data_IF_489303302236
#
_entry.id   IF_489303302236
#
_cell.length_a   1.000
_cell.length_b   1.000
_cell.length_c   1.000
_cell.angle_alpha   90.00
_cell.angle_beta   90.00
_cell.angle_gamma   90.00
#
_symmetry.space_group_name_H-M   'P 1'
#
loop_
_entity.id
_entity.type
_entity.pdbx_description
1 polymer ?
#
# COMPACT_ATOMS: atom_id res chain seq x y z
N UNK A 1 23.65 11.14 -65.36
CA UNK A 1 22.34 9.98 -65.80
C UNK A 1 21.71 9.16 -64.54
N UNK A 2 20.42 9.26 -63.99
CA UNK A 2 19.84 8.00 -63.78
C UNK A 2 20.60 7.22 -62.80
N UNK A 3 19.62 7.29 -61.44
CA UNK A 3 18.70 7.05 -61.15
C UNK A 3 18.33 6.24 -59.77
N UNK A 4 17.32 6.21 -59.19
CA UNK A 4 16.67 5.54 -58.56
C UNK A 4 16.90 4.23 -57.14
N UNK A 5 16.14 4.14 -55.96
CA UNK A 5 14.71 4.27 -55.61
C UNK A 5 15.23 3.53 -54.27
N UNK A 6 14.79 4.15 -52.66
CA UNK A 6 13.27 3.86 -52.52
C UNK A 6 14.35 3.47 -50.86
N UNK A 7 12.91 3.92 -50.05
CA UNK A 7 11.39 4.72 -50.24
C UNK A 7 10.78 3.89 -48.44
N UNK A 8 10.75 5.27 -47.54
CA UNK A 8 9.84 4.67 -46.50
C UNK A 8 9.16 5.73 -45.59
N UNK A 9 8.65 6.82 -45.72
CA UNK A 9 7.95 7.64 -45.62
C UNK A 9 6.67 7.73 -44.54
N UNK A 10 6.13 7.63 -43.57
CA UNK A 10 5.38 7.63 -42.74
C UNK A 10 4.58 9.23 -42.50
N UNK A 11 3.29 8.70 -43.33
CA UNK A 11 2.46 10.04 -42.58
C UNK A 11 2.07 10.06 -41.53
N UNK A 12 2.08 11.09 -41.12
CA UNK A 12 1.02 11.12 -39.27
C UNK A 12 -0.27 12.00 -39.92
N UNK A 13 -1.38 11.41 -39.94
CA UNK A 13 -2.50 12.38 -40.11
C UNK A 13 -3.35 12.17 -38.98
N UNK A 14 -3.76 13.42 -38.49
CA UNK A 14 -4.40 13.99 -37.49
C UNK A 14 -5.85 13.77 -37.69
N UNK A 15 -6.62 13.29 -36.85
CA UNK A 15 -8.19 13.53 -36.39
C UNK A 15 -8.85 13.49 -35.41
N UNK A 16 -9.43 14.91 -35.15
CA UNK A 16 -9.71 14.80 -33.64
C UNK A 16 -11.23 14.83 -33.09
N UNK A 17 -11.42 14.91 -32.08
CA UNK A 17 -13.05 15.25 -31.77
C UNK A 17 -13.81 14.15 -30.71
N UNK A 18 -13.93 14.09 -29.35
CA UNK A 18 -15.29 14.50 -28.68
C UNK A 18 -15.44 13.17 -27.29
N UNK A 19 -16.11 13.60 -26.73
CA UNK A 19 -16.15 12.93 -25.20
C UNK A 19 -17.17 11.78 -25.37
N UNK A 20 -17.47 10.30 -24.30
CA UNK A 20 -18.05 10.20 -23.70
C UNK A 20 -18.28 8.60 -23.68
N UNK A 21 -18.33 8.24 -22.37
CA UNK A 21 -19.14 6.98 -22.06
C UNK A 21 -18.30 5.95 -21.48
N UNK A 22 -18.08 4.98 -20.04
CA UNK A 22 -17.57 3.70 -20.04
C UNK A 22 -16.82 3.16 -21.03
N UNK A 23 -15.53 3.16 -20.04
CA UNK A 23 -14.57 2.25 -20.09
C UNK A 23 -15.04 0.93 -19.80
N UNK A 24 -15.31 -0.12 -20.87
CA UNK A 24 -15.68 -1.27 -20.95
C UNK A 24 -14.46 -1.81 -20.64
N UNK A 25 -13.64 -2.22 -19.90
CA UNK A 25 -12.56 -3.23 -19.71
C UNK A 25 -13.13 -4.72 -20.10
N UNK A 26 -12.88 -4.97 -21.25
CA UNK A 26 -13.07 -6.53 -21.32
C UNK A 26 -11.31 -7.20 -20.93
N UNK A 27 -11.20 -7.60 -19.54
CA UNK A 27 -9.98 -8.34 -19.14
C UNK A 27 -10.32 -9.84 -19.47
N UNK A 28 -9.96 -10.07 -20.56
CA UNK A 28 -9.89 -11.51 -21.19
C UNK A 28 -8.64 -12.23 -20.17
N UNK A 29 -9.11 -12.92 -18.62
CA UNK A 29 -7.47 -13.57 -18.24
C UNK A 29 -7.57 -14.72 -18.96
N UNK A 30 -6.86 -15.18 -19.46
CA UNK A 30 -6.89 -16.32 -20.39
C UNK A 30 -5.63 -16.75 -19.57
N UNK A 31 -6.05 -18.40 -18.76
CA UNK A 31 -4.94 -19.01 -17.90
C UNK A 31 -4.81 -20.00 -18.67
N UNK A 32 -3.55 -20.28 -19.34
CA UNK A 32 -3.29 -21.66 -20.20
C UNK A 32 -2.90 -22.64 -18.84
N UNK A 33 -3.92 -23.71 -19.48
CA UNK A 33 -3.55 -25.38 -18.71
C UNK A 33 -2.95 -25.81 -19.65
N UNK A 34 -2.17 -26.57 -19.72
CA UNK A 34 -1.03 -27.68 -20.29
C UNK A 34 -2.07 -28.71 -21.32
N UNK A 35 -3.08 -28.85 -20.61
CA UNK A 35 -4.07 -29.98 -21.65
C UNK A 35 -4.58 -29.39 -23.13
N UNK A 36 -4.45 -27.86 -23.21
CA UNK A 36 -5.66 -27.44 -24.49
C UNK A 36 -6.34 -27.67 -24.94
N UNK A 37 -7.79 -27.67 -23.90
CA UNK A 37 -8.94 -26.94 -24.06
C UNK A 37 -9.03 -25.58 -23.06
N UNK A 38 -9.76 -24.93 -23.82
CA UNK A 38 -10.02 -23.66 -23.96
C UNK A 38 -11.17 -24.15 -23.01
N UNK A 39 -11.32 -24.16 -21.57
CA UNK A 39 -12.63 -23.92 -20.88
C UNK A 39 -13.14 -22.41 -20.67
N UNK A 40 -14.47 -22.17 -21.07
CA UNK A 40 -15.10 -21.18 -21.05
C UNK A 40 -15.51 -21.14 -19.35
N UNK A 41 -14.90 -19.90 -18.64
CA UNK A 41 -15.28 -19.36 -17.38
C UNK A 41 -16.50 -19.30 -17.16
N UNK A 42 -17.83 -19.29 -16.71
CA UNK A 42 -18.96 -18.95 -16.91
C UNK A 42 -18.74 -17.68 -15.98
N UNK A 43 -20.05 -16.95 -16.25
CA UNK A 43 -19.96 -15.34 -14.92
C UNK A 43 -20.58 -15.54 -13.68
N UNK A 44 -20.26 -17.22 -13.29
CA UNK A 44 -20.53 -17.21 -11.52
C UNK A 44 -19.35 -17.20 -10.87
N UNK A 45 -18.00 -17.81 -11.50
CA UNK A 45 -16.94 -17.77 -11.04
C UNK A 45 -15.92 -16.34 -10.77
N UNK A 46 -17.00 -14.90 -11.41
CA UNK A 46 -15.94 -13.91 -11.51
C UNK A 46 -16.50 -13.15 -10.18
N UNK A 47 -17.31 -13.36 -9.76
CA UNK A 47 -18.45 -12.91 -8.82
C UNK A 47 -17.77 -12.96 -7.20
N UNK A 48 -17.13 -14.44 -7.61
CA UNK A 48 -16.36 -14.46 -6.04
C UNK A 48 -14.99 -14.43 -6.36
N UNK A 49 -14.29 -13.69 -7.41
CA UNK A 49 -12.85 -12.67 -7.44
C UNK A 49 -13.64 -11.25 -7.25
N UNK A 50 -14.48 -10.90 -7.37
CA UNK A 50 -14.66 -9.43 -7.08
C UNK A 50 -15.56 -9.67 -5.96
N UNK A 51 -15.90 -10.92 -4.70
CA UNK A 51 -16.17 -10.87 -4.09
C UNK A 51 -14.90 -10.62 -2.51
N UNK A 52 -13.61 -11.58 -3.07
CA UNK A 52 -12.53 -11.54 -2.83
C UNK A 52 -11.74 -10.10 -2.60
N UNK A 53 -12.69 -9.26 -3.57
CA UNK A 53 -11.69 -7.65 -3.46
C UNK A 53 -12.64 -7.01 -2.90
N UNK A 54 -14.04 -7.11 -2.09
CA UNK A 54 -14.61 -6.86 -0.85
C UNK A 54 -14.16 -7.40 0.52
N UNK A 55 -12.67 -7.55 0.26
CA UNK A 55 -12.15 -7.48 1.68
C UNK A 55 -12.80 -5.62 1.76
N UNK A 56 -13.67 -5.83 2.67
CA UNK A 56 -13.49 -5.01 3.51
C UNK A 56 -12.96 -3.68 3.95
N UNK A 57 -13.54 -2.95 3.20
CA UNK A 57 -13.26 -1.14 3.36
C UNK A 57 -13.68 -1.27 4.93
N UNK A 58 -12.55 -1.33 6.08
CA UNK A 58 -12.81 -1.28 7.20
C UNK A 58 -13.19 0.30 7.24
N UNK A 59 -14.70 0.15 8.02
CA UNK A 59 -15.17 1.78 8.14
C UNK A 59 -13.94 2.37 8.68
N UNK A 60 -13.64 3.75 8.59
CA UNK A 60 -12.88 4.29 9.44
C UNK A 60 -12.90 4.57 10.94
N UNK A 61 -13.95 4.08 11.01
CA UNK A 61 -14.24 3.97 12.84
C UNK A 61 -13.96 2.81 13.31
N UNK A 62 -13.98 1.51 12.15
CA UNK A 62 -12.96 0.50 12.99
C UNK A 62 -12.07 0.68 13.24
N UNK A 63 -11.34 1.37 12.63
CA UNK A 63 -9.68 1.78 12.31
C UNK A 63 -9.17 2.17 13.62
N UNK A 64 -10.14 2.80 14.48
CA UNK A 64 -10.05 3.80 15.42
C UNK A 64 -10.32 2.85 17.24
N UNK A 65 -10.51 1.78 16.60
CA UNK A 65 -10.88 0.87 17.90
C UNK A 65 -9.86 -0.74 17.66
N UNK A 66 -9.01 -0.75 16.57
CA UNK A 66 -7.96 -1.68 16.54
C UNK A 66 -7.56 -2.31 17.60
N UNK A 67 -6.46 -3.29 17.63
CA UNK A 67 -6.21 -4.20 18.38
C UNK A 67 -5.62 -4.90 18.11
N UNK A 68 -4.19 -5.82 18.55
CA UNK A 68 -3.67 -7.07 18.60
C UNK A 68 -3.64 -7.19 17.28
N UNK A 69 -3.40 -8.53 16.51
CA UNK A 69 -3.39 -8.91 15.26
C UNK A 69 -4.37 -7.95 13.87
N UNK A 70 -5.25 -7.11 14.41
CA UNK A 70 -6.16 -6.97 13.55
C UNK A 70 -5.38 -5.17 13.68
N UNK A 71 -4.87 -4.85 14.48
CA UNK A 71 -4.07 -3.86 14.33
C UNK A 71 -2.82 -3.90 13.50
N UNK A 72 -2.05 -4.74 13.54
CA UNK A 72 -1.02 -5.09 13.31
C UNK A 72 -1.41 -5.38 11.65
N UNK A 73 -2.28 -6.06 11.12
CA UNK A 73 -2.75 -6.16 9.72
C UNK A 73 -3.17 -4.97 9.50
N UNK A 74 -3.43 -3.85 10.02
CA UNK A 74 -3.97 -2.63 8.83
C UNK A 74 -2.89 -1.92 9.30
N UNK A 75 -1.87 -2.11 10.04
CA UNK A 75 -0.60 -1.53 9.58
C UNK A 75 0.12 -1.92 8.46
N UNK A 76 0.53 -3.20 8.15
CA UNK A 76 0.87 -3.64 7.31
C UNK A 76 0.51 -2.99 6.10
N UNK A 77 -1.16 -3.33 6.22
CA UNK A 77 -2.13 -3.34 4.52
C UNK A 77 -1.98 -1.51 4.46
N UNK A 78 -1.34 -0.51 5.10
CA UNK A 78 -1.24 1.10 5.37
C UNK A 78 0.44 1.29 4.89
N UNK A 79 1.08 0.48 5.49
CA UNK A 79 2.57 1.14 5.12
C UNK A 79 3.28 -0.49 4.88
N UNK A 80 4.31 -1.00 6.28
CA UNK A 80 4.92 -2.41 5.71
C UNK A 80 5.71 -3.13 6.14
N UNK A 81 6.04 -4.11 6.46
CA UNK A 81 6.41 -5.21 7.56
C UNK A 81 7.05 -4.66 8.64
N UNK A 82 8.35 -3.33 8.28
CA UNK A 82 9.42 -2.98 9.46
C UNK A 82 8.53 -2.10 10.09
N UNK A 83 7.61 -1.36 9.95
CA UNK A 83 6.81 -0.10 10.69
C UNK A 83 6.01 -1.65 11.56
N UNK A 84 5.23 -2.75 11.52
CA UNK A 84 4.99 -3.59 12.40
C UNK A 84 5.69 -4.19 12.90
N UNK A 85 6.81 -4.87 12.74
CA UNK A 85 7.88 -4.80 13.92
C UNK A 85 8.58 -3.75 14.62
N UNK A 86 8.84 -2.82 14.34
CA UNK A 86 8.92 -1.90 15.08
C UNK A 86 7.86 -1.28 16.59
N UNK A 87 6.73 -1.60 16.02
CA UNK A 87 5.21 -1.45 17.04
C UNK A 87 5.45 -2.69 18.14
N UNK A 88 5.19 -3.91 17.29
CA UNK A 88 5.23 -5.11 17.87
C UNK A 88 6.46 -5.02 19.51
N UNK A 89 8.05 -4.90 18.63
CA UNK A 89 8.92 -4.62 20.07
C UNK A 89 8.87 -3.60 21.04
N UNK A 90 7.76 -2.80 20.60
CA UNK A 90 7.82 -1.62 21.82
C UNK A 90 6.18 -1.75 22.61
N UNK A 91 5.53 -2.81 22.65
CA UNK A 91 4.12 -3.23 22.80
C UNK A 91 3.19 -2.30 22.09
N UNK A 92 3.56 -1.75 21.11
CA UNK A 92 2.23 -0.67 20.60
C UNK A 92 1.44 -1.66 20.00
N UNK A 93 0.56 -2.31 20.20
CA UNK A 93 -0.65 -2.92 19.73
C UNK A 93 -2.29 -2.73 19.84
N UNK A 94 -1.94 -1.32 19.56
CA UNK A 94 -3.97 -0.53 19.52
C UNK A 94 -3.10 0.69 18.82
N UNK A 95 -4.86 0.96 18.08
CA UNK A 95 -4.48 2.39 17.63
C UNK A 95 -4.29 3.36 18.54
N UNK A 96 -4.97 3.21 19.78
CA UNK A 96 -5.10 4.52 20.67
C UNK A 96 -3.53 4.48 21.06
N UNK A 97 -3.04 3.11 21.37
CA UNK A 97 -1.60 3.51 22.19
C UNK A 97 -0.55 3.92 20.80
N UNK A 98 -0.52 3.80 19.88
CA UNK A 98 -0.04 4.47 18.65
C UNK A 98 -0.24 5.74 18.52
N UNK A 99 -1.65 6.36 18.63
CA UNK A 99 -2.08 7.47 19.15
C UNK A 99 -1.67 8.26 19.90
N UNK A 100 -0.90 7.82 21.18
CA UNK A 100 -0.39 8.25 22.46
C UNK A 100 0.84 8.30 22.35
N UNK A 101 1.63 7.31 21.86
CA UNK A 101 2.95 7.53 21.34
C UNK A 101 3.76 8.75 21.16
N UNK A 102 4.28 9.81 21.38
CA UNK A 102 4.86 10.79 20.90
C UNK A 102 6.13 10.53 19.54
N UNK A 103 7.05 9.35 19.46
CA UNK A 103 8.05 9.01 18.52
C UNK A 103 8.02 7.20 18.73
N UNK A 104 7.18 6.77 17.92
CA UNK A 104 7.40 5.15 17.61
C UNK A 104 8.77 4.73 17.30
N UNK A 105 9.52 5.49 16.78
CA UNK A 105 10.52 5.11 16.14
C UNK A 105 11.95 5.26 16.90
N UNK A 106 11.50 5.95 18.07
CA UNK A 106 12.86 6.31 19.31
C UNK A 106 13.66 5.05 19.60
N UNK A 107 12.47 4.15 19.19
CA UNK A 107 12.98 2.69 19.73
C UNK A 107 14.33 2.20 19.09
N UNK A 108 14.81 2.70 18.15
CA UNK A 108 15.91 2.28 17.23
C UNK A 108 17.16 3.23 17.46
N UNK A 109 16.86 3.73 18.43
CA UNK A 109 18.45 4.39 19.01
C UNK A 109 18.94 3.76 20.04
N UNK A 110 18.24 2.49 20.35
CA UNK A 110 18.86 1.73 21.72
C UNK A 110 19.15 0.87 21.62
N UNK A 111 20.71 0.57 21.69
CA UNK A 111 21.81 -0.76 20.94
C UNK A 111 21.22 -2.34 21.98
N UNK A 112 20.70 -2.56 21.29
CA UNK A 112 19.86 -4.53 22.00
C UNK A 112 20.16 -5.19 20.77
N UNK A 113 19.79 -6.46 21.19
CA UNK A 113 20.18 -7.74 19.83
C UNK A 113 18.65 -7.95 19.48
N UNK A 114 17.46 -7.34 20.17
CA UNK A 114 16.18 -7.73 19.79
C UNK A 114 15.64 -7.05 18.77
N UNK A 115 16.52 -5.70 18.52
CA UNK A 115 16.41 -4.60 17.56
C UNK A 115 17.02 -4.66 16.45
N UNK A 116 18.07 -5.51 16.57
CA UNK A 116 19.58 -5.79 15.37
C UNK A 116 18.93 -5.73 14.51
N UNK A 117 18.45 -6.77 13.99
CA UNK A 117 17.78 -6.94 12.68
C UNK A 117 16.54 -6.13 12.06
N UNK A 118 15.65 -5.15 12.72
CA UNK A 118 15.06 -3.94 12.58
C UNK A 118 15.81 -3.40 12.58
N UNK A 119 16.80 -3.11 12.81
CA UNK A 119 18.06 -1.82 12.70
C UNK A 119 18.24 -2.00 11.17
N UNK A 120 19.06 -3.03 10.95
CA UNK A 120 19.51 -3.39 9.67
C UNK A 120 18.62 -3.28 8.15
N UNK A 121 17.39 -3.20 8.78
CA UNK A 121 16.00 -2.68 7.62
C UNK A 121 15.58 -1.69 7.63
N UNK A 122 15.56 -0.62 8.73
CA UNK A 122 15.20 0.67 8.90
C UNK A 122 16.10 1.83 8.76
N UNK A 123 17.06 1.55 9.11
CA UNK A 123 18.17 2.99 9.07
C UNK A 123 19.35 2.26 8.25
N UNK A 124 20.23 3.73 8.38
CA UNK A 124 21.65 3.60 7.57
C UNK A 124 22.35 3.38 8.07
N UNK A 125 23.58 2.61 7.89
CA UNK A 125 24.36 3.17 9.19
C UNK A 125 25.71 3.97 8.74
N UNK A 126 26.05 4.66 9.44
CA UNK A 126 27.20 5.69 9.26
C UNK A 126 28.50 5.48 9.46
N UNK A 127 29.54 5.76 8.37
CA UNK A 127 30.95 5.62 8.59
C UNK A 127 31.30 6.14 9.88
N UNK A 128 31.07 7.14 10.73
CA UNK A 128 31.36 7.56 12.11
C UNK A 128 30.78 6.81 13.29
N UNK A 129 29.56 5.40 13.21
CA UNK A 129 28.86 5.17 13.95
C UNK A 129 27.83 4.98 14.31
N UNK A 130 27.62 6.57 13.83
CA UNK A 130 26.11 6.87 13.70
C UNK A 130 25.25 6.28 12.93
N UNK A 131 23.62 6.00 13.38
CA UNK A 131 22.47 5.72 12.36
C UNK A 131 21.64 7.02 11.84
N UNK A 132 20.75 6.86 10.77
CA UNK A 132 20.07 7.23 10.14
C UNK A 132 18.25 6.49 9.43
N UNK A 133 17.61 6.27 10.24
CA UNK A 133 16.43 5.91 9.90
C UNK A 133 15.80 6.51 8.85
N UNK A 134 15.78 5.57 7.65
CA UNK A 134 15.78 6.01 6.16
C UNK A 134 14.49 6.57 5.75
N UNK A 135 14.67 7.17 4.78
CA UNK A 135 13.29 8.89 5.28
C UNK A 135 11.80 7.53 4.47
N UNK A 136 12.01 6.36 4.32
CA UNK A 136 10.58 5.43 3.47
C UNK A 136 10.16 5.31 4.85
N UNK A 137 11.10 4.69 5.79
CA UNK A 137 9.99 4.44 7.34
C UNK A 137 9.64 5.35 7.79
N UNK A 138 10.00 6.65 8.18
CA UNK A 138 9.91 7.91 8.46
C UNK A 138 8.48 8.45 7.60
N UNK A 139 8.87 8.48 6.83
CA UNK A 139 7.37 8.77 6.14
C UNK A 139 5.86 8.23 5.90
N UNK A 140 6.43 6.24 6.26
CA UNK A 140 5.03 5.17 6.40
C UNK A 140 4.59 5.19 7.29
N UNK A 141 5.30 5.45 9.03
CA UNK A 141 5.20 5.89 9.88
C UNK A 141 4.02 7.28 10.46
N UNK A 142 4.98 8.35 9.79
CA UNK A 142 4.21 9.96 9.50
C UNK A 142 2.75 9.56 9.12
N UNK A 143 2.75 8.72 7.22
CA UNK A 143 1.61 9.07 6.86
C UNK A 143 0.11 8.39 8.18
N UNK A 144 1.08 7.25 8.30
CA UNK A 144 -0.25 6.08 9.52
C UNK A 144 -0.74 6.97 10.56
N UNK A 145 0.23 8.03 11.19
CA UNK A 145 -0.22 8.49 12.36
C UNK A 145 -1.50 10.14 11.70
N UNK A 146 -0.71 10.45 10.82
CA UNK A 146 -1.47 11.90 10.05
C UNK A 146 -2.70 11.06 9.92
N UNK A 147 -3.29 9.98 9.24
CA UNK A 147 -4.47 9.37 8.97
C UNK A 147 -5.10 9.19 9.95
N UNK A 148 -4.74 8.63 10.84
CA UNK A 148 -5.13 8.25 12.52
C UNK A 148 -5.88 9.21 12.96
N UNK A 149 -4.86 10.54 13.04
CA UNK A 149 -5.46 11.62 13.96
C UNK A 149 -6.62 12.10 12.81
N UNK A 150 -6.37 12.25 11.13
CA UNK A 150 -7.52 12.58 10.83
C UNK A 150 -8.89 11.91 11.07
N UNK A 151 -9.32 10.41 11.05
CA UNK A 151 -10.12 9.57 11.36
C UNK A 151 -10.72 10.31 12.55
N UNK A 152 -9.70 10.46 13.30
CA UNK A 152 -10.02 10.96 15.16
C UNK A 152 -10.91 11.79 14.96
N UNK A 153 -10.54 12.95 14.28
CA UNK A 153 -11.06 14.59 14.06
C UNK A 153 -12.56 14.78 13.71
N UNK A 154 -12.57 13.59 12.58
CA UNK A 154 -14.13 13.24 11.60
C UNK A 154 -14.87 12.68 13.14
N UNK A 155 -14.65 12.08 13.64
CA UNK A 155 -15.48 11.66 14.33
C UNK A 155 -15.52 11.99 15.71
N UNK A 156 -14.74 13.20 16.07
CA UNK A 156 -14.99 13.69 17.13
C UNK A 156 -15.52 15.28 16.41
N UNK A 157 -15.80 15.49 15.55
CA UNK A 157 -16.66 16.56 15.15
C UNK A 157 -18.01 16.03 15.45
N UNK A 158 -18.38 15.02 14.48
CA UNK A 158 -19.92 14.31 14.47
C UNK A 158 -20.31 13.98 15.74
N UNK A 159 -19.44 14.18 16.61
CA UNK A 159 -20.37 13.66 18.00
C UNK A 159 -20.88 14.46 18.76
N UNK A 160 -20.34 15.75 18.11
CA UNK A 160 -20.78 17.22 18.81
C UNK A 160 -21.60 18.15 18.07
N UNK A 161 -22.56 17.35 16.88
CA UNK A 161 -23.94 17.57 16.32
C UNK A 161 -25.07 17.22 17.03
#
# INVERSE_FOLDING_TARGET
MQGGKGGSEIQADQCGSKRIGAVTIVSESVKWNPAGKRSRIGPTELLSFFALIEIVKMSDIDALSLSGANFFDYVREKTNDIIVDILQVQEICSTRALLCCDDPLSILEYDCDELADIKRRAVFFLKLGGHAVKNGVKGSMKYLIDKLKEIEKKHTKESKI
#
